data_IF_190507378402
#
_entry.id   IF_190507378402
#
_cell.length_a   1.000
_cell.length_b   1.000
_cell.length_c   1.000
_cell.angle_alpha   90.00
_cell.angle_beta   90.00
_cell.angle_gamma   90.00
#
_symmetry.space_group_name_H-M   'P 1'
#
loop_
_entity.id
_entity.type
_entity.pdbx_description
1 polymer ?
#
# COMPACT_ATOMS: atom_id res chain seq x y z
N UNK A 1 5.69 7.32 -4.70
CA UNK A 1 5.99 8.13 -5.02
C UNK A 1 4.90 9.16 -5.30
N UNK A 2 3.60 8.72 -5.67
CA UNK A 2 2.19 9.61 -5.61
C UNK A 2 1.94 10.42 -4.70
N UNK A 3 1.45 9.25 -3.45
CA UNK A 3 1.09 9.38 -2.03
C UNK A 3 2.06 10.47 -1.71
N UNK A 4 3.32 10.82 -1.65
CA UNK A 4 4.06 11.35 -1.19
C UNK A 4 4.28 13.23 -2.04
N UNK A 5 3.73 13.02 -2.92
CA UNK A 5 3.59 14.11 -3.55
C UNK A 5 2.47 14.27 -3.68
N UNK A 6 1.61 14.00 -3.54
CA UNK A 6 0.12 14.65 -3.17
C UNK A 6 0.22 15.15 -1.76
N UNK A 7 0.76 14.40 -0.92
CA UNK A 7 0.97 14.95 0.65
C UNK A 7 2.10 16.26 0.22
N UNK A 8 2.66 16.63 -0.14
CA UNK A 8 3.05 17.63 -0.37
C UNK A 8 3.03 18.95 -1.12
N UNK A 9 2.26 18.33 -1.67
CA UNK A 9 1.43 19.87 -2.36
C UNK A 9 0.12 20.08 -1.61
N UNK A 10 -0.76 19.02 -1.30
CA UNK A 10 -1.60 19.92 -0.75
C UNK A 10 -1.41 20.02 0.78
N UNK A 11 -0.56 19.66 1.53
CA UNK A 11 -0.58 20.45 2.88
C UNK A 11 0.53 21.39 2.67
N UNK A 12 1.07 21.45 1.74
CA UNK A 12 2.02 23.41 1.45
C UNK A 12 0.55 24.08 0.71
N UNK A 13 -0.19 23.89 0.57
CA UNK A 13 -1.59 24.54 0.36
C UNK A 13 -1.97 25.01 1.26
N UNK A 14 -1.85 24.17 2.15
CA UNK A 14 -2.94 23.85 3.35
C UNK A 14 -1.87 24.83 4.71
N UNK A 15 -0.79 25.34 4.03
CA UNK A 15 0.33 26.02 5.16
C UNK A 15 0.65 25.55 6.41
N UNK A 16 0.79 24.01 5.57
CA UNK A 16 1.77 23.29 6.80
C UNK A 16 2.89 23.64 7.05
N UNK A 17 3.49 23.41 7.78
CA UNK A 17 4.68 23.00 8.16
C UNK A 17 5.87 21.62 7.99
N UNK A 18 6.16 21.62 6.27
CA UNK A 18 6.69 20.31 5.68
C UNK A 18 8.07 19.87 6.34
N UNK A 19 8.72 21.28 7.01
CA UNK A 19 10.15 21.29 7.66
C UNK A 19 9.75 20.04 8.86
N UNK A 20 8.73 19.93 9.30
CA UNK A 20 8.67 18.57 10.95
C UNK A 20 8.54 17.57 10.02
N UNK A 21 8.47 17.03 8.75
CA UNK A 21 8.76 15.38 8.23
C UNK A 21 9.82 14.46 8.90
N UNK A 22 10.72 14.78 8.78
CA UNK A 22 11.79 14.32 9.54
C UNK A 22 11.26 14.00 11.11
N UNK A 23 10.45 14.83 12.03
CA UNK A 23 9.74 14.24 13.59
C UNK A 23 8.99 13.49 13.29
N UNK A 24 8.21 13.17 12.02
CA UNK A 24 7.16 12.33 11.94
C UNK A 24 7.37 10.72 11.76
N UNK A 25 6.54 10.09 12.34
CA UNK A 25 6.47 8.75 12.05
C UNK A 25 6.18 7.78 10.79
N UNK A 26 6.81 6.89 10.80
CA UNK A 26 6.79 6.44 9.63
C UNK A 26 5.12 6.09 8.95
N UNK A 27 4.64 6.94 7.85
CA UNK A 27 3.23 6.94 7.53
C UNK A 27 3.34 6.33 6.25
N UNK A 28 4.20 5.99 5.71
CA UNK A 28 3.79 4.76 4.24
C UNK A 28 2.71 3.54 4.46
N UNK A 29 2.30 3.32 4.20
CA UNK A 29 1.48 2.24 4.28
C UNK A 29 0.08 2.39 5.34
N UNK A 30 0.45 3.99 6.17
CA UNK A 30 -1.24 4.00 6.72
C UNK A 30 -2.24 4.67 5.96
N UNK A 31 -3.48 4.38 6.66
CA UNK A 31 -4.73 5.12 6.19
C UNK A 31 -4.89 6.56 6.00
N UNK A 32 -4.94 7.26 4.89
CA UNK A 32 -4.89 8.64 4.47
C UNK A 32 -5.20 9.26 5.96
N UNK A 33 -6.55 9.24 6.61
CA UNK A 33 -6.96 9.71 7.69
C UNK A 33 -5.82 10.13 8.52
N UNK A 34 -5.71 8.63 8.38
CA UNK A 34 -4.91 8.44 10.06
C UNK A 34 -3.17 9.74 9.67
N UNK A 35 -2.83 9.65 8.42
CA UNK A 35 -1.33 10.98 8.06
C UNK A 35 -2.21 12.16 7.89
N UNK A 36 -3.71 12.88 8.24
CA UNK A 36 -3.77 13.66 8.01
C UNK A 36 -4.43 14.24 9.80
N UNK A 37 -4.29 13.75 10.11
CA UNK A 37 -4.46 13.55 11.74
C UNK A 37 -3.22 13.56 12.41
N UNK A 38 -1.83 12.90 11.92
CA UNK A 38 -0.96 13.56 12.07
C UNK A 38 -0.18 14.55 12.21
N UNK A 39 -0.39 15.35 11.33
CA UNK A 39 0.02 16.09 10.21
C UNK A 39 -0.91 17.39 10.93
N UNK A 40 -2.18 16.96 11.20
CA UNK A 40 -3.00 18.48 11.60
C UNK A 40 -2.64 18.89 13.36
N UNK A 41 -1.86 16.98 13.78
CA UNK A 41 -1.66 17.29 15.24
C UNK A 41 -0.43 18.14 15.83
N UNK A 42 0.56 18.28 14.51
CA UNK A 42 1.83 18.98 15.04
C UNK A 42 1.96 20.54 14.24
N UNK A 43 1.16 20.34 12.90
CA UNK A 43 1.08 21.81 12.18
C UNK A 43 -0.12 21.72 11.96
N UNK A 44 -1.31 21.96 12.59
CA UNK A 44 -2.43 22.37 12.11
C UNK A 44 -2.67 23.88 11.53
N UNK A 45 -3.81 23.79 10.03
CA UNK A 45 -4.12 24.41 9.71
C UNK A 45 -5.49 25.07 9.78
N UNK A 46 -6.58 25.89 9.03
CA UNK A 46 -7.63 26.24 9.41
C UNK A 46 -8.19 26.80 8.17
N UNK A 47 -9.38 26.49 7.84
CA UNK A 47 -10.65 27.50 6.53
C UNK A 47 -10.83 26.15 5.65
N UNK A 48 -10.14 24.84 6.33
CA UNK A 48 -10.19 23.59 5.46
C UNK A 48 -10.22 22.56 6.36
N UNK A 49 -11.06 21.54 6.16
CA UNK A 49 -11.98 20.11 7.07
C UNK A 49 -10.48 19.32 7.31
N UNK A 50 -10.47 18.39 7.61
CA UNK A 50 -9.50 17.32 7.73
C UNK A 50 -10.35 16.25 6.52
N UNK A 51 -11.57 16.68 7.00
CA UNK A 51 -12.16 15.58 5.42
C UNK A 51 -12.06 16.16 4.17
N UNK A 52 -12.23 17.68 3.81
CA UNK A 52 -11.86 18.07 2.74
C UNK A 52 -10.62 17.79 2.44
N UNK A 53 -9.38 18.04 3.37
CA UNK A 53 -8.31 17.46 2.91
C UNK A 53 -7.75 16.22 2.50
N UNK A 54 -8.65 15.34 3.14
CA UNK A 54 -8.63 13.69 2.52
C UNK A 54 -9.01 14.03 0.96
N UNK A 55 -10.02 14.52 0.85
CA UNK A 55 -11.14 14.24 -0.68
C UNK A 55 -9.94 15.21 -1.47
N UNK A 56 -8.99 16.10 -1.45
CA UNK A 56 -7.98 16.92 -1.96
C UNK A 56 -6.58 15.72 -2.31
N UNK A 57 -6.44 15.58 -1.09
CA UNK A 57 -5.52 14.20 -1.74
C UNK A 57 -5.75 13.07 -2.52
N UNK A 58 -6.91 12.60 -2.28
CA UNK A 58 -7.06 11.28 -2.68
C UNK A 58 -7.40 11.66 -4.18
N UNK A 59 -8.03 12.78 -4.63
CA UNK A 59 -8.47 13.42 -5.85
C UNK A 59 -7.20 13.86 -6.80
N UNK A 60 -6.15 14.40 -6.13
CA UNK A 60 -4.04 14.73 -6.34
C UNK A 60 -3.83 13.18 -6.36
N UNK A 61 -3.95 12.24 -5.80
CA UNK A 61 -3.14 11.18 -6.01
C UNK A 61 -3.92 10.50 -7.42
N UNK A 62 -5.24 10.37 -7.86
CA UNK A 62 -5.52 9.56 -8.65
C UNK A 62 -5.26 10.52 -10.14
N UNK A 63 -5.17 11.86 -10.19
CA UNK A 63 -4.73 12.70 -10.95
C UNK A 63 -3.44 12.36 -11.24
N UNK A 64 -2.77 12.12 -10.83
CA UNK A 64 -1.22 11.92 -10.89
C UNK A 64 -0.96 10.72 -11.20
N UNK A 65 -1.99 9.42 -10.90
CA UNK A 65 -1.87 8.19 -11.56
C UNK A 65 -2.12 7.93 -12.93
N UNK A 66 -3.30 8.86 -13.52
CA UNK A 66 -4.22 9.09 -14.69
C UNK A 66 -3.17 9.91 -15.46
N UNK A 67 -2.39 10.32 -15.02
CA UNK A 67 -1.40 11.61 -16.10
C UNK A 67 -0.75 10.71 -16.37
N UNK A 68 0.18 10.11 -15.08
CA UNK A 68 1.76 9.25 -15.49
C UNK A 68 1.86 8.25 -15.53
N UNK A 69 0.58 6.88 -15.44
CA UNK A 69 0.00 5.93 -15.94
C UNK A 69 1.68 4.96 -15.13
N UNK A 70 2.02 5.09 -13.69
CA UNK A 70 3.32 4.02 -13.78
C UNK A 70 2.68 2.99 -13.33
N UNK A 71 3.21 1.97 -13.95
CA UNK A 71 3.19 0.46 -13.37
C UNK A 71 4.41 -0.14 -13.22
N UNK A 72 5.10 -0.22 -11.82
CA UNK A 72 6.32 -0.37 -10.95
C UNK A 72 7.08 -1.79 -11.92
N UNK A 73 8.10 -1.34 -11.86
CA UNK A 73 8.92 -2.90 -12.83
C UNK A 73 8.81 -3.82 -12.62
N UNK A 74 7.88 -5.00 -12.97
CA UNK A 74 7.95 -6.23 -12.93
C UNK A 74 6.27 -6.75 -12.16
N UNK A 75 5.78 -5.80 -12.34
CA UNK A 75 4.19 -5.93 -12.22
C UNK A 75 3.13 -7.07 -13.02
N UNK A 76 3.67 -7.30 -14.12
CA UNK A 76 3.35 -7.60 -15.02
C UNK A 76 3.55 -9.06 -14.64
N UNK A 77 5.00 -9.38 -14.57
CA UNK A 77 5.75 -10.11 -14.10
C UNK A 77 5.09 -11.24 -12.79
N UNK A 78 4.89 -10.29 -11.95
CA UNK A 78 4.70 -10.80 -10.57
C UNK A 78 3.05 -11.51 -11.06
N UNK A 79 1.97 -11.00 -11.63
CA UNK A 79 1.20 -11.11 -11.77
C UNK A 79 0.75 -12.88 -12.80
N UNK A 80 1.77 -12.51 -13.50
CA UNK A 80 1.58 -13.62 -14.65
C UNK A 80 2.46 -14.86 -14.04
N UNK A 81 3.09 -14.89 -12.83
CA UNK A 81 4.09 -15.72 -12.57
C UNK A 81 2.80 -16.92 -12.10
N UNK A 82 2.13 -15.02 -10.64
CA UNK A 82 1.08 -15.96 -10.07
C UNK A 82 0.16 -16.97 -11.20
N UNK A 83 -0.48 -16.17 -11.88
CA UNK A 83 -1.57 -16.81 -12.32
C UNK A 83 -1.09 -18.21 -13.32
N UNK A 84 0.02 -18.46 -13.77
CA UNK A 84 0.85 -19.44 -14.54
C UNK A 84 1.08 -20.85 -13.51
N UNK A 85 0.60 -20.40 -12.13
CA UNK A 85 0.86 -21.58 -10.83
C UNK A 85 -0.20 -21.48 -10.04
N UNK A 86 -1.39 -21.33 -11.20
CA UNK A 86 -2.63 -21.14 -10.48
C UNK A 86 -3.40 -20.56 -9.39
N UNK A 87 -2.48 -19.61 -8.65
CA UNK A 87 -2.52 -18.90 -7.30
C UNK A 87 -3.67 -17.51 -7.57
N UNK A 88 -4.71 -17.49 -6.77
CA UNK A 88 -5.56 -16.67 -6.41
C UNK A 88 -4.83 -15.28 -6.09
N UNK A 89 -5.09 -14.17 -6.56
CA UNK A 89 -4.61 -13.23 -6.05
C UNK A 89 -5.66 -12.10 -5.50
N UNK A 90 -5.17 -11.81 -4.32
CA UNK A 90 -5.90 -10.35 -3.83
C UNK A 90 -5.19 -9.35 -3.74
N UNK A 91 -5.55 -7.48 -3.78
CA UNK A 91 -5.10 -6.43 -3.56
C UNK A 91 -5.40 -6.33 -2.20
N UNK A 92 -4.72 -5.89 -1.17
CA UNK A 92 -5.06 -5.72 0.17
C UNK A 92 -4.45 -4.27 0.43
N UNK A 93 -5.22 -3.31 0.02
CA UNK A 93 -4.18 -1.91 0.59
C UNK A 93 -5.38 -1.11 1.42
N UNK A 94 -4.42 -0.07 1.75
CA UNK A 94 -5.48 1.38 2.57
C UNK A 94 -5.92 2.15 1.75
N UNK A 95 -5.76 2.63 0.91
CA UNK A 95 -6.46 3.19 0.00
C UNK A 95 -7.94 2.77 -0.32
N UNK A 96 -9.11 3.64 -0.60
CA UNK A 96 -10.35 3.64 -0.80
C UNK A 96 -10.40 2.64 -1.81
N UNK A 97 -11.68 1.93 -1.91
CA UNK A 97 -11.88 1.11 -2.53
C UNK A 97 -12.05 1.56 -4.49
N UNK A 98 -12.93 2.16 -4.56
CA UNK A 98 -13.38 2.78 -5.53
C UNK A 98 -11.77 3.42 -6.45
N UNK A 99 -10.66 3.82 -5.89
CA UNK A 99 -9.66 4.21 -6.62
C UNK A 99 -8.96 2.83 -6.01
N UNK A 100 -9.09 1.85 -6.12
CA UNK A 100 -8.26 0.67 -6.27
C UNK A 100 -8.58 -0.18 -7.52
N UNK A 101 -10.28 0.01 -7.41
CA UNK A 101 -10.92 -0.48 -8.43
C UNK A 101 -10.01 0.54 -10.20
N UNK A 102 -10.59 1.54 -9.93
CA UNK A 102 -10.00 2.62 -11.09
C UNK A 102 -8.81 2.58 -11.68
N UNK A 103 -7.61 2.33 -10.96
CA UNK A 103 -6.42 1.95 -10.96
C UNK A 103 -5.87 0.57 -11.56
N UNK A 104 -6.96 -0.32 -10.92
CA UNK A 104 -6.75 -2.05 -11.81
C UNK A 104 -7.44 -1.77 -13.08
N UNK A 105 -8.58 -0.80 -13.32
CA UNK A 105 -8.72 -0.84 -14.90
C UNK A 105 -8.42 -0.05 -15.74
N UNK A 106 -7.78 1.14 -15.55
CA UNK A 106 -6.46 1.97 -16.21
C UNK A 106 -5.16 0.96 -16.48
N UNK A 107 -4.89 -0.20 -15.50
CA UNK A 107 -3.73 -0.54 -16.47
C UNK A 107 -4.02 -1.73 -17.00
N UNK A 108 -5.38 -2.48 -17.14
CA UNK A 108 -6.29 -3.56 -17.39
C UNK A 108 -5.24 -4.64 -16.89
N UNK A 109 -5.12 -4.69 -15.43
CA UNK A 109 -4.72 -5.49 -14.43
C UNK A 109 -5.87 -6.24 -13.99
N UNK A 110 -7.32 -5.84 -13.50
CA UNK A 110 -7.92 -5.92 -12.88
C UNK A 110 -8.66 -7.52 -13.09
N UNK A 111 -8.36 -8.13 -14.22
CA UNK A 111 -8.56 -9.71 -14.38
C UNK A 111 -7.93 -10.78 -13.49
N UNK A 112 -6.48 -10.29 -13.04
CA UNK A 112 -5.71 -11.33 -12.44
C UNK A 112 -6.30 -11.41 -10.89
N UNK A 113 -6.73 -10.48 -10.38
CA UNK A 113 -7.46 -9.63 -8.96
C UNK A 113 -9.06 -10.69 -8.79
N UNK A 114 -8.38 -12.37 -7.90
CA UNK A 114 -9.98 -12.91 -7.25
C UNK A 114 -10.43 -12.01 -6.33
N UNK A 115 -9.89 -11.12 -5.80
CA UNK A 115 -10.23 -10.09 -4.89
C UNK A 115 -10.07 -8.55 -4.61
N UNK A 116 -10.41 -7.63 -3.92
CA UNK A 116 -10.05 -6.27 -3.83
C UNK A 116 -10.49 -5.83 -2.28
N UNK A 117 -9.77 -5.53 -1.42
CA UNK A 117 -10.01 -5.47 -0.13
C UNK A 117 -9.21 -4.15 0.09
N UNK A 118 -10.16 -3.00 1.02
CA UNK A 118 -9.51 -1.53 1.31
C UNK A 118 -9.88 -2.00 2.83
N UNK A 119 -8.88 -1.20 3.36
CA UNK A 119 -8.78 -0.62 4.92
C UNK A 119 -9.29 0.67 4.55
N UNK A 120 -10.12 1.20 4.10
CA UNK A 120 -10.64 2.59 3.87
C UNK A 120 -11.45 2.55 5.48
N UNK A 121 -12.05 1.82 5.39
CA UNK A 121 -13.94 1.66 6.04
C UNK A 121 -13.27 0.67 7.22
N UNK A 122 -12.21 0.29 7.19
CA UNK A 122 -12.12 -1.12 8.40
C UNK A 122 -12.00 -0.20 9.63
N UNK A 123 -12.27 -0.51 10.82
CA UNK A 123 -12.13 -0.44 12.17
C UNK A 123 -10.27 -0.06 12.15
N UNK A 124 -9.81 -0.76 11.89
CA UNK A 124 -8.14 -0.47 12.13
C UNK A 124 -7.45 -0.75 10.85
N UNK A 125 -6.69 0.03 10.50
CA UNK A 125 -5.55 0.01 8.95
C UNK A 125 -4.36 -0.46 9.41
N UNK A 126 -3.39 -0.74 8.45
CA UNK A 126 -2.02 -1.20 8.88
C UNK A 126 -1.82 -0.23 9.70
N UNK A 127 -0.25 -1.02 10.65
CA UNK A 127 -0.15 -2.24 10.97
C UNK A 127 -1.19 -3.38 11.62
N UNK A 128 -2.24 -2.83 11.23
CA UNK A 128 -2.98 -3.96 12.42
C UNK A 128 -3.82 -5.39 10.88
N UNK A 129 -3.53 -6.82 10.82
CA UNK A 129 -3.71 -7.30 10.33
C UNK A 129 -4.90 -7.71 9.73
N UNK A 130 -6.15 -7.16 9.80
CA UNK A 130 -7.46 -7.10 9.59
C UNK A 130 -7.91 -7.23 7.90
N UNK A 131 -7.05 -6.35 7.43
CA UNK A 131 -6.98 -6.52 5.95
C UNK A 131 -6.52 -7.51 5.10
N UNK A 132 -5.27 -8.09 5.74
CA UNK A 132 -4.96 -9.16 5.37
C UNK A 132 -5.79 -10.31 5.48
N UNK A 133 -5.81 -10.52 6.74
CA UNK A 133 -7.31 -11.65 6.88
C UNK A 133 -8.80 -11.64 6.33
N UNK A 134 -9.08 -10.50 5.75
CA UNK A 134 -10.26 -10.42 4.93
C UNK A 134 -10.31 -10.60 3.81
N UNK A 135 -8.58 -10.42 3.19
CA UNK A 135 -8.05 -10.60 1.44
C UNK A 135 -8.41 -12.29 1.51
N UNK A 136 -7.72 -13.21 2.77
CA UNK A 136 -7.35 -14.17 2.83
C UNK A 136 -8.72 -15.23 2.72
N UNK A 137 -9.47 -14.19 3.58
CA UNK A 137 -11.22 -15.05 3.47
C UNK A 137 -11.73 -14.66 2.58
N UNK A 138 -11.69 -13.98 1.42
CA UNK A 138 -12.00 -13.40 0.44
C UNK A 138 -11.87 -14.54 -0.54
N UNK A 139 -10.44 -14.72 -0.62
CA UNK A 139 -9.87 -15.87 -1.39
C UNK A 139 -10.26 -17.33 -0.94
N UNK A 140 -10.27 -17.15 0.22
CA UNK A 140 -11.31 -18.62 0.73
C UNK A 140 -9.91 -19.17 0.90
N UNK A 141 -9.26 -18.87 1.54
CA UNK A 141 -7.40 -19.25 1.75
C UNK A 141 -7.42 -19.10 3.02
N UNK A 142 -6.66 -20.11 3.94
CA UNK A 142 -6.41 -20.43 5.36
C UNK A 142 -5.08 -19.02 5.48
N UNK A 143 -4.75 -18.14 6.16
CA UNK A 143 -3.65 -16.85 6.36
C UNK A 143 -2.47 -17.68 6.44
N UNK A 144 -1.95 -18.78 7.03
CA UNK A 144 -1.31 -19.52 6.86
C UNK A 144 -0.46 -19.97 5.23
N UNK A 145 -1.45 -20.28 4.21
CA UNK A 145 -0.99 -20.57 3.05
C UNK A 145 -1.04 -19.32 2.50
N UNK A 146 -1.18 -18.51 2.76
CA UNK A 146 -1.18 -17.20 1.84
C UNK A 146 0.29 -16.50 2.21
N UNK A 147 0.80 -15.57 0.85
CA UNK A 147 2.52 -14.95 0.58
C UNK A 147 1.92 -13.66 0.49
N UNK A 148 2.15 -12.28 1.28
CA UNK A 148 2.01 -11.55 0.55
C UNK A 148 3.49 -10.42 0.22
N UNK A 149 3.24 -9.91 -0.76
CA UNK A 149 4.07 -8.96 -1.09
C UNK A 149 3.82 -7.51 -1.36
N UNK A 150 5.06 -6.75 -0.28
CA UNK A 150 4.68 -5.25 0.00
C UNK A 150 5.86 -4.68 -0.08
N UNK A 151 5.73 -3.05 -0.18
CA UNK A 151 6.66 -2.25 0.08
C UNK A 151 6.58 -1.54 0.93
N UNK A 152 6.10 -1.44 2.12
CA UNK A 152 5.86 -0.70 3.36
C UNK A 152 5.96 -1.43 4.55
N UNK A 153 6.85 -0.86 5.68
CA UNK A 153 7.12 -1.30 6.65
C UNK A 153 5.71 -1.72 7.62
N UNK A 154 4.61 -1.13 7.31
CA UNK A 154 3.45 -0.97 8.49
C UNK A 154 2.55 -2.25 7.51
N UNK A 155 2.85 -2.37 6.04
CA UNK A 155 2.68 -3.89 5.70
C UNK A 155 2.83 -5.01 5.74
N UNK A 156 4.46 -4.80 5.62
CA UNK A 156 4.99 -6.17 6.05
C UNK A 156 4.84 -6.58 7.68
N UNK A 157 4.65 -5.81 8.91
CA UNK A 157 3.91 -5.94 10.16
C UNK A 157 2.77 -6.15 10.13
N UNK A 158 1.62 -6.07 9.27
CA UNK A 158 0.26 -6.34 9.44
C UNK A 158 0.34 -7.71 8.43
N UNK A 159 0.87 -8.22 7.75
CA UNK A 159 1.03 -9.37 6.96
C UNK A 159 1.88 -10.34 7.80
N UNK A 160 2.48 -10.20 8.64
CA UNK A 160 3.36 -10.96 9.58
C UNK A 160 2.15 -11.44 11.32
N UNK A 161 1.68 -10.53 11.46
CA UNK A 161 0.75 -10.09 12.14
C UNK A 161 -0.60 -10.97 11.97
N UNK A 162 -0.88 -11.25 10.33
CA UNK A 162 -2.54 -12.17 9.72
C UNK A 162 -1.79 -13.27 9.95
N UNK A 163 0.10 -14.08 10.61
CA UNK A 163 0.20 -15.25 10.01
C UNK A 163 1.16 -15.80 8.82
N UNK A 164 0.88 -14.58 7.64
CA UNK A 164 1.44 -15.05 6.37
C UNK A 164 3.09 -14.80 6.50
N UNK A 165 3.18 -15.58 5.11
CA UNK A 165 4.76 -15.07 4.75
C UNK A 165 4.55 -13.71 3.73
N UNK A 166 6.26 -13.09 4.31
CA UNK A 166 6.08 -11.86 3.64
C UNK A 166 7.40 -12.04 2.46
N UNK A 167 7.37 -11.46 1.05
CA UNK A 167 8.16 -10.94 0.59
C UNK A 167 7.91 -9.51 0.60
N UNK A 168 9.13 -8.73 0.81
CA UNK A 168 9.41 -6.62 0.67
C UNK A 168 9.89 -6.73 -0.75
N UNK A 169 9.42 -5.35 -0.63
CA UNK A 169 10.16 -4.81 -2.55
C UNK A 169 10.62 -3.36 -1.78
N UNK A 170 11.22 -3.28 -0.67
CA UNK A 170 11.50 -1.95 -0.84
C UNK A 170 11.79 -0.93 -1.22
N UNK A 171 11.73 0.45 -1.45
CA UNK A 171 12.43 1.57 -2.33
C UNK A 171 14.04 1.29 -1.92
N UNK A 172 14.48 1.55 -2.92
CA UNK A 172 15.91 1.48 -3.51
C UNK A 172 16.64 2.33 -1.91
N UNK A 173 16.35 3.48 -1.82
CA UNK A 173 16.73 4.04 -0.40
C UNK A 173 16.78 3.41 0.70
N UNK A 174 15.84 3.02 1.08
CA UNK A 174 15.34 1.62 2.09
C UNK A 174 16.09 0.33 2.08
N UNK A 175 16.40 -0.07 0.63
CA UNK A 175 16.59 -1.31 1.20
C UNK A 175 17.26 -1.74 2.04
N UNK A 176 18.16 -1.14 2.34
CA UNK A 176 19.29 -1.88 3.26
C UNK A 176 18.71 -1.37 4.93
N UNK A 177 17.69 -1.28 4.97
CA UNK A 177 16.91 -0.83 6.44
C UNK A 177 16.85 -1.97 7.13
N UNK A 178 17.10 -2.13 8.49
CA UNK A 178 17.01 -3.08 9.63
C UNK A 178 15.55 -3.74 9.70
N UNK A 179 14.53 -2.18 9.86
CA UNK A 179 12.94 -3.14 9.50
C UNK A 179 12.84 -3.82 9.01
N UNK A 180 13.43 -4.09 7.66
CA UNK A 180 13.35 -5.70 6.67
C UNK A 180 13.01 -7.09 7.24
N UNK A 181 14.23 -6.83 8.56
CA UNK A 181 14.26 -8.40 9.20
C UNK A 181 13.58 -9.14 9.03
N UNK A 182 12.12 -8.94 9.85
CA UNK A 182 10.91 -9.09 9.78
C UNK A 182 10.40 -9.79 8.40
N UNK A 183 10.51 -9.77 7.40
CA UNK A 183 10.36 -10.21 6.21
C UNK A 183 11.14 -11.65 5.70
N UNK A 184 9.72 -12.30 5.24
CA UNK A 184 10.64 -14.34 4.82
C UNK A 184 11.56 -13.91 3.96
N UNK A 185 11.09 -13.06 2.64
CA UNK A 185 12.10 -12.81 1.79
C UNK A 185 12.37 -11.17 1.45
N UNK A 186 13.24 -10.81 0.96
CA UNK A 186 13.51 -9.38 0.65
C UNK A 186 14.31 -9.48 -1.17
N UNK A 187 13.75 -8.51 -1.89
CA UNK A 187 13.88 -8.40 -3.60
C UNK A 187 13.92 -7.24 -3.73
N UNK A 188 14.99 -6.98 -4.49
CA UNK A 188 15.19 -5.19 -4.83
C UNK A 188 13.83 -5.05 -6.40
N UNK A 189 13.30 -5.76 -7.01
CA UNK A 189 12.44 -5.44 -7.83
C UNK A 189 11.28 -6.83 -8.08
N UNK A 190 10.04 -6.82 -8.30
CA UNK A 190 9.36 -7.56 -8.63
C UNK A 190 9.77 -8.73 -10.12
N UNK A 191 10.41 -8.14 -10.35
CA UNK A 191 11.24 -9.07 -11.71
C UNK A 191 12.29 -9.56 -10.86
N UNK A 192 12.25 -10.23 -10.16
CA UNK A 192 13.18 -10.97 -9.11
C UNK A 192 12.50 -12.21 -8.50
N UNK A 193 10.92 -11.98 -8.58
CA UNK A 193 10.55 -13.03 -7.83
C UNK A 193 10.29 -14.14 -8.52
N UNK A 194 10.08 -15.17 -8.20
CA UNK A 194 10.36 -16.38 -8.24
C UNK A 194 9.58 -17.45 -7.85
N UNK A 195 9.38 -18.79 -8.18
CA UNK A 195 8.34 -19.82 -8.74
C UNK A 195 8.65 -20.18 -6.58
N UNK A 196 9.98 -20.53 -6.60
CA UNK A 196 10.24 -20.75 -5.04
C UNK A 196 9.95 -19.74 -3.83
N UNK A 197 10.28 -18.62 -4.16
CA UNK A 197 9.89 -17.16 -3.19
C UNK A 197 8.22 -17.38 -2.79
N UNK A 198 7.68 -17.77 -3.84
CA UNK A 198 5.64 -17.24 -3.43
C UNK A 198 5.51 -18.92 -2.88
N UNK A 199 6.21 -20.27 -3.58
CA UNK A 199 5.74 -21.78 -2.89
C UNK A 199 6.31 -22.04 -1.67
N UNK A 200 7.63 -21.06 -1.45
CA UNK A 200 8.53 -21.93 0.13
C UNK A 200 9.62 -22.94 -0.20
#
# INVERSE_FOLDING_TARGET
>A
PFWAQAEHEVFAQLGVDLSLADSMPDTVGLRIDQVIELWYQVSPWQGVTQQEAKERMIARVVQLIEDKKPLLPGVEHALSLCQSLGLKIALASASPHFMLERVLELFNIRHYFSAVVSAADLAHSKPHPEVYLNAAKALNVAPINCVSLEDSRNGMIACKAARMRSIVVPAAEQFNDKCWGLADVKIASLNELTKSQLLG
#
